data_IF_664101256064
#
_entry.id   IF_664101256064
#
_cell.length_a   1.000
_cell.length_b   1.000
_cell.length_c   1.000
_cell.angle_alpha   90.00
_cell.angle_beta   90.00
_cell.angle_gamma   90.00
#
_symmetry.space_group_name_H-M   'P 1'
#
loop_
_entity.id
_entity.type
_entity.pdbx_description
1 polymer ?
#
# COMPACT_ATOMS: atom_id res chain seq x y z
N UNK A 1 46.31 -8.18 -2.15
CA UNK A 1 45.11 -7.23 -2.22
C UNK A 1 44.29 -7.00 -3.38
N UNK A 2 42.80 -7.98 -3.24
CA UNK A 2 42.60 -8.02 -4.17
C UNK A 2 41.18 -6.96 -4.58
N UNK A 3 41.35 -6.13 -5.23
CA UNK A 3 40.38 -5.55 -5.60
C UNK A 3 39.14 -5.61 -6.12
N UNK A 4 38.43 -5.49 -5.04
CA UNK A 4 36.58 -5.91 -5.15
C UNK A 4 36.49 -5.33 -6.50
N UNK A 5 35.55 -5.56 -7.63
CA UNK A 5 35.18 -5.01 -8.70
C UNK A 5 34.01 -4.18 -8.11
N UNK A 6 33.62 -2.95 -8.25
CA UNK A 6 32.88 -2.24 -8.34
C UNK A 6 31.53 -3.07 -8.77
N UNK A 7 30.30 -2.86 -8.18
CA UNK A 7 29.32 -4.06 -8.17
C UNK A 7 28.44 -3.45 -9.63
N UNK A 8 28.23 -4.23 -10.56
CA UNK A 8 28.05 -4.02 -11.89
C UNK A 8 26.63 -3.15 -11.73
N UNK A 9 26.65 -2.30 -12.42
CA UNK A 9 25.68 -1.17 -12.94
C UNK A 9 24.62 -1.58 -13.36
N UNK A 10 23.29 -1.15 -12.44
CA UNK A 10 22.23 -1.79 -12.53
C UNK A 10 21.42 -1.29 -14.11
N UNK A 11 21.40 -2.43 -14.62
CA UNK A 11 20.76 -1.90 -16.31
C UNK A 11 19.67 -1.33 -16.57
N UNK A 12 18.76 -0.80 -15.15
CA UNK A 12 17.97 -0.39 -14.91
C UNK A 12 17.54 1.36 -15.86
N UNK A 13 17.18 1.15 -17.12
CA UNK A 13 16.57 2.62 -17.62
C UNK A 13 16.16 3.19 -16.98
N UNK A 14 16.60 4.18 -15.98
CA UNK A 14 15.52 5.10 -15.26
C UNK A 14 14.90 6.60 -16.54
N UNK A 15 15.58 7.06 -17.05
CA UNK A 15 15.83 7.75 -18.32
C UNK A 15 14.13 7.61 -19.08
N UNK A 16 14.56 6.33 -19.54
CA UNK A 16 12.71 5.69 -20.37
C UNK A 16 11.65 5.44 -19.35
N UNK A 17 12.28 4.90 -18.10
CA UNK A 17 11.00 4.98 -17.08
C UNK A 17 10.40 6.49 -17.21
N UNK A 18 11.52 6.95 -16.41
CA UNK A 18 10.96 8.58 -16.13
C UNK A 18 9.84 9.44 -17.61
N UNK A 19 10.60 8.99 -19.07
CA UNK A 19 9.52 9.63 -20.19
C UNK A 19 8.28 8.95 -20.07
N UNK A 20 8.10 7.88 -19.60
CA UNK A 20 6.49 7.46 -19.45
C UNK A 20 5.16 8.11 -18.92
N UNK A 21 5.85 8.43 -17.56
CA UNK A 21 5.39 9.77 -16.64
C UNK A 21 4.91 11.17 -17.25
N UNK A 22 4.08 11.40 -17.92
CA UNK A 22 3.89 12.51 -18.53
C UNK A 22 3.71 13.97 -17.21
N UNK A 23 3.30 13.66 -16.16
CA UNK A 23 3.64 14.83 -15.51
C UNK A 23 4.73 15.31 -14.44
N UNK A 24 5.74 14.09 -14.72
CA UNK A 24 6.94 14.26 -14.24
C UNK A 24 7.90 15.43 -14.86
N UNK A 25 7.59 16.09 -16.01
CA UNK A 25 7.50 17.24 -17.24
C UNK A 25 7.21 18.11 -16.48
N UNK A 26 6.65 18.84 -15.95
CA UNK A 26 5.72 19.87 -15.30
C UNK A 26 7.04 20.23 -14.24
N UNK A 27 6.53 21.95 -14.58
CA UNK A 27 7.77 22.77 -13.56
C UNK A 27 6.38 22.98 -12.04
N UNK A 28 6.92 23.39 -11.13
CA UNK A 28 6.49 24.11 -10.20
C UNK A 28 7.47 24.89 -9.56
N UNK A 29 6.61 26.30 -9.33
CA UNK A 29 7.24 27.56 -8.93
C UNK A 29 9.03 28.02 -10.07
N UNK A 30 8.48 27.30 -11.11
CA UNK A 30 9.31 27.71 -12.16
C UNK A 30 10.61 26.73 -11.91
N UNK A 31 11.02 25.78 -11.07
CA UNK A 31 11.70 24.64 -11.30
C UNK A 31 10.90 23.50 -11.57
N UNK A 32 11.88 22.32 -12.24
CA UNK A 32 11.46 21.16 -12.63
C UNK A 32 11.12 20.81 -11.34
N UNK A 33 9.96 19.97 -11.52
CA UNK A 33 9.17 19.04 -10.34
C UNK A 33 10.02 17.82 -10.12
N UNK A 34 10.16 17.63 -9.01
CA UNK A 34 10.89 16.71 -7.72
C UNK A 34 9.95 16.33 -7.05
N UNK A 35 9.19 14.61 -7.37
CA UNK A 35 8.26 14.39 -6.84
C UNK A 35 8.87 13.03 -5.80
N UNK A 36 8.84 13.65 -4.72
CA UNK A 36 9.04 12.40 -4.16
C UNK A 36 7.87 12.45 -2.46
N UNK A 37 6.86 12.25 -2.95
CA UNK A 37 5.56 12.05 -2.10
C UNK A 37 4.93 10.31 -2.27
N UNK A 38 6.04 9.38 -2.76
CA UNK A 38 4.98 8.49 -3.43
C UNK A 38 4.60 7.37 -2.29
N UNK A 39 4.93 7.20 -1.51
CA UNK A 39 4.43 6.48 -0.12
C UNK A 39 2.79 7.00 0.04
N UNK A 40 2.50 8.35 -0.09
CA UNK A 40 1.50 8.95 -0.67
C UNK A 40 0.68 8.13 -1.81
N UNK A 41 0.70 8.79 -2.90
CA UNK A 41 0.59 8.44 -4.09
C UNK A 41 1.31 8.17 -5.09
N UNK A 42 1.65 7.33 -5.80
CA UNK A 42 2.35 7.15 -7.03
C UNK A 42 1.94 8.08 -8.47
N UNK A 43 2.99 8.58 -8.94
CA UNK A 43 2.39 9.18 -10.33
C UNK A 43 1.86 7.97 -11.41
N UNK A 44 1.25 8.39 -12.51
CA UNK A 44 0.89 7.56 -13.51
C UNK A 44 1.13 7.66 -14.79
N UNK A 45 1.94 6.23 -15.14
CA UNK A 45 2.39 6.35 -16.64
C UNK A 45 1.47 6.25 -17.83
N UNK A 46 1.58 6.87 -18.91
CA UNK A 46 0.87 7.15 -19.95
C UNK A 46 -0.07 6.19 -20.39
N UNK A 47 0.60 5.07 -20.50
CA UNK A 47 -0.44 3.92 -20.62
C UNK A 47 -1.97 3.74 -19.57
N UNK A 48 -1.66 3.92 -18.71
CA UNK A 48 -2.71 4.00 -17.29
C UNK A 48 -3.88 4.99 -17.70
N UNK A 49 -3.15 6.05 -18.03
CA UNK A 49 -4.03 7.05 -18.72
C UNK A 49 -4.86 6.73 -19.90
N UNK A 50 -4.45 6.40 -20.52
CA UNK A 50 -4.47 6.33 -22.04
C UNK A 50 -5.87 4.76 -21.82
N UNK A 51 -5.68 4.12 -21.10
CA UNK A 51 -6.24 2.89 -20.48
C UNK A 51 -7.65 3.69 -19.91
N UNK A 52 -8.02 4.35 -19.23
CA UNK A 52 -8.81 5.21 -18.83
C UNK A 52 -9.85 5.71 -19.96
N UNK A 53 -9.04 6.55 -20.69
CA UNK A 53 -9.35 7.12 -21.94
C UNK A 53 -10.16 6.31 -22.85
N UNK A 54 -9.50 5.58 -23.17
CA UNK A 54 -10.00 4.24 -23.75
C UNK A 54 -10.97 3.41 -23.53
N UNK A 55 -11.50 3.75 -22.31
CA UNK A 55 -12.59 2.87 -22.19
C UNK A 55 -13.48 3.97 -22.26
N UNK A 56 -13.47 4.77 -21.62
CA UNK A 56 -14.32 5.57 -21.87
C UNK A 56 -15.31 6.54 -23.12
N UNK A 57 -13.96 6.17 -23.95
CA UNK A 57 -14.40 6.74 -25.88
C UNK A 57 -14.62 5.75 -26.51
N UNK A 58 -14.31 4.38 -26.45
CA UNK A 58 -14.36 3.15 -27.15
C UNK A 58 -14.83 1.52 -26.85
N UNK A 59 -15.09 1.81 -25.49
CA UNK A 59 -15.85 0.86 -24.71
C UNK A 59 -17.06 1.06 -23.64
N UNK A 60 -17.21 1.91 -23.45
CA UNK A 60 -18.06 2.52 -22.06
C UNK A 60 -18.98 1.75 -21.84
N UNK A 61 -19.92 0.57 -21.29
CA UNK A 61 -20.78 0.30 -21.20
C UNK A 61 -20.72 -0.91 -19.48
N UNK A 62 -21.75 -1.01 -19.24
CA UNK A 62 -21.74 -1.57 -18.27
C UNK A 62 -21.51 -3.20 -18.30
N UNK A 63 -20.94 -4.03 -17.13
CA UNK A 63 -20.14 -5.29 -17.28
C UNK A 63 -21.51 -5.99 -16.77
N UNK A 64 -21.12 -7.55 -17.32
CA UNK A 64 -21.79 -8.80 -16.80
C UNK A 64 -23.18 -9.07 -17.39
N UNK A 65 -24.08 -8.22 -17.24
CA UNK A 65 -25.66 -8.58 -18.00
C UNK A 65 -26.15 -8.18 -18.91
N UNK A 66 -25.30 -7.20 -20.11
CA UNK A 66 -25.63 -6.63 -21.22
C UNK A 66 -25.39 -7.35 -22.20
N UNK A 67 -26.29 -7.79 -22.95
CA UNK A 67 -26.25 -8.45 -24.24
C UNK A 67 -25.96 -8.04 -25.81
N UNK A 68 -24.95 -7.11 -25.76
CA UNK A 68 -24.67 -6.08 -26.82
C UNK A 68 -23.31 -6.07 -26.95
N UNK A 69 -22.07 -5.75 -27.79
CA UNK A 69 -20.90 -5.97 -28.07
C UNK A 69 -20.23 -5.21 -27.25
N UNK A 70 -20.78 -4.03 -26.31
CA UNK A 70 -20.10 -2.92 -25.68
C UNK A 70 -19.80 -3.57 -24.97
N UNK A 71 -20.67 -4.25 -23.74
CA UNK A 71 -20.98 -5.11 -22.74
C UNK A 71 -19.96 -5.96 -22.54
N UNK A 72 -19.94 -6.67 -23.47
CA UNK A 72 -19.36 -8.20 -23.77
C UNK A 72 -17.87 -7.50 -23.64
N UNK A 73 -17.07 -6.49 -24.34
CA UNK A 73 -16.18 -6.01 -24.36
C UNK A 73 -15.54 -5.45 -22.63
N UNK A 74 -16.49 -4.59 -22.27
CA UNK A 74 -16.30 -3.98 -21.06
C UNK A 74 -16.16 -5.47 -20.28
N UNK A 75 -17.08 -6.23 -20.14
CA UNK A 75 -16.94 -7.42 -19.36
C UNK A 75 -15.55 -8.09 -19.52
N UNK A 76 -15.29 -8.07 -20.27
CA UNK A 76 -13.84 -8.91 -21.11
C UNK A 76 -12.46 -8.40 -20.53
N UNK A 77 -12.91 -6.98 -20.98
CA UNK A 77 -11.49 -5.96 -19.98
C UNK A 77 -11.73 -6.10 -18.65
N UNK A 78 -12.85 -5.68 -18.01
CA UNK A 78 -12.68 -5.52 -16.45
C UNK A 78 -12.66 -7.17 -15.70
N UNK A 79 -12.60 -8.24 -16.48
CA UNK A 79 -12.26 -9.51 -15.63
C UNK A 79 -11.15 -10.14 -16.04
N UNK A 80 -10.62 -9.26 -17.15
CA UNK A 80 -9.22 -9.41 -17.91
C UNK A 80 -8.17 -8.95 -16.63
N UNK A 81 -8.61 -7.93 -16.36
CA UNK A 81 -8.04 -6.61 -15.33
C UNK A 81 -7.63 -7.88 -14.01
N UNK A 82 -8.98 -8.15 -13.70
CA UNK A 82 -9.07 -9.23 -12.11
C UNK A 82 -8.17 -10.75 -12.12
N UNK A 83 -7.86 -11.17 -13.71
CA UNK A 83 -7.18 -12.41 -14.13
C UNK A 83 -5.45 -11.50 -14.14
N UNK A 84 -5.17 -10.71 -13.98
CA UNK A 84 -3.87 -9.86 -13.83
C UNK A 84 -4.00 -9.43 -12.16
N UNK A 85 -4.79 -9.12 -11.52
CA UNK A 85 -4.33 -8.88 -10.18
C UNK A 85 -4.05 -9.99 -9.63
N UNK A 86 -5.11 -11.52 -10.01
CA UNK A 86 -4.82 -12.84 -9.74
C UNK A 86 -3.63 -13.27 -10.15
N UNK A 87 -2.44 -13.17 -11.04
CA UNK A 87 -1.28 -13.21 -11.36
C UNK A 87 -0.28 -12.71 -11.05
N UNK A 88 -0.58 -11.07 -10.68
CA UNK A 88 0.53 -10.43 -9.86
C UNK A 88 0.35 -10.48 -8.12
N UNK A 89 -0.55 -11.10 -7.70
CA UNK A 89 -0.39 -11.57 -6.16
C UNK A 89 -0.82 -13.19 -6.07
N UNK A 90 -0.02 -13.68 -6.85
CA UNK A 90 -0.06 -15.04 -7.22
C UNK A 90 -0.93 -15.80 -6.84
N UNK A 91 -2.34 -15.25 -6.22
CA UNK A 91 -3.13 -15.75 -6.36
C UNK A 91 -3.93 -16.90 -6.74
N UNK A 92 -4.60 -18.21 -6.15
CA UNK A 92 -5.06 -19.52 -6.71
C UNK A 92 -5.75 -19.17 -7.86
N UNK A 93 -6.94 -18.13 -7.41
CA UNK A 93 -8.40 -18.07 -8.85
C UNK A 93 -8.84 -16.74 -8.41
N UNK A 94 -9.38 -16.15 -9.38
CA UNK A 94 -9.96 -14.99 -9.54
C UNK A 94 -10.92 -15.17 -8.27
N UNK A 95 -11.82 -16.43 -7.87
CA UNK A 95 -12.87 -16.08 -7.08
C UNK A 95 -12.17 -15.18 -6.00
N UNK A 96 -10.96 -15.44 -5.43
CA UNK A 96 -9.99 -14.71 -4.47
C UNK A 96 -9.65 -13.26 -4.27
N UNK A 97 -10.11 -12.72 -5.73
CA UNK A 97 -9.78 -10.90 -5.56
C UNK A 97 -11.44 -10.66 -6.16
N UNK A 98 -10.96 -9.90 -4.73
CA UNK A 98 -12.73 -8.44 -4.80
C UNK A 98 -11.43 -7.20 -4.71
N UNK A 99 -12.63 -6.72 -6.09
CA UNK A 99 -12.34 -5.30 -5.99
C UNK A 99 -13.36 -4.31 -4.69
N UNK A 100 -12.40 -3.60 -4.42
CA UNK A 100 -13.19 -2.29 -3.53
C UNK A 100 -12.21 -0.90 -3.97
N UNK A 101 -12.58 -0.03 -3.40
CA UNK A 101 -12.40 1.64 -3.51
C UNK A 101 -10.88 1.50 -3.17
N UNK A 102 -10.56 0.77 -2.59
CA UNK A 102 -9.46 0.89 -1.72
C UNK A 102 -9.28 0.13 -0.72
N UNK A 103 -7.88 0.13 -0.11
CA UNK A 103 -7.23 -0.90 0.57
C UNK A 103 -7.89 -0.68 2.11
N UNK A 104 -8.60 0.67 2.38
CA UNK A 104 -9.29 1.21 3.36
C UNK A 104 -10.66 0.03 3.70
N UNK A 105 -11.32 0.43 2.77
CA UNK A 105 -12.59 -0.57 2.37
C UNK A 105 -12.20 -2.33 2.49
N UNK A 106 -11.19 -2.43 2.11
CA UNK A 106 -11.09 -4.02 2.26
C UNK A 106 -10.57 -4.48 3.57
N UNK A 107 -10.17 -3.49 4.45
CA UNK A 107 -9.90 -3.74 5.69
C UNK A 107 -11.36 -3.70 6.41
N UNK A 108 -12.03 -2.82 6.31
CA UNK A 108 -13.84 -2.56 6.79
C UNK A 108 -14.28 -4.12 6.38
N UNK A 109 -14.38 -4.44 4.78
CA UNK A 109 -14.96 -5.44 4.53
C UNK A 109 -14.89 -6.62 5.73
N UNK A 110 -13.21 -7.34 5.30
CA UNK A 110 -12.39 -7.62 6.59
C UNK A 110 -13.38 -8.08 8.19
N UNK A 111 -13.24 -6.42 8.48
CA UNK A 111 -13.76 -6.59 10.09
C UNK A 111 -14.62 -6.52 10.32
N UNK A 112 -16.02 -5.98 9.29
CA UNK A 112 -17.26 -6.28 8.87
C UNK A 112 -17.88 -7.75 9.14
N UNK A 113 -17.47 -8.78 8.39
CA UNK A 113 -17.87 -9.66 7.47
C UNK A 113 -16.68 -10.87 8.44
N UNK A 114 -15.53 -11.07 8.23
CA UNK A 114 -14.90 -12.15 9.12
C UNK A 114 -14.94 -11.83 10.61
N UNK A 115 -14.32 -10.72 11.05
CA UNK A 115 -14.00 -10.28 12.43
C UNK A 115 -15.13 -10.28 13.44
N UNK A 116 -16.21 -9.54 12.69
CA UNK A 116 -17.77 -9.92 13.33
C UNK A 116 -17.97 -10.46 13.80
N UNK A 117 -17.88 -11.32 12.77
CA UNK A 117 -18.78 -12.84 12.62
C UNK A 117 -18.01 -13.78 13.99
N UNK A 118 -17.12 -13.69 14.27
CA UNK A 118 -15.95 -14.46 15.02
C UNK A 118 -15.99 -13.60 16.22
N UNK A 119 -15.99 -12.78 16.42
CA UNK A 119 -15.46 -11.92 17.80
C UNK A 119 -16.81 -12.22 18.57
N UNK A 120 -16.41 -12.33 20.17
CA UNK A 120 -17.45 -12.41 21.39
C UNK A 120 -16.30 -11.73 22.46
N UNK A 121 -17.15 -11.39 23.81
CA UNK A 121 -16.69 -10.40 24.50
C UNK A 121 -15.09 -10.83 25.19
N UNK A 122 -14.00 -10.27 25.11
CA UNK A 122 -12.82 -10.59 26.01
C UNK A 122 -12.07 -11.02 24.35
N UNK A 123 -12.11 -11.51 23.50
CA UNK A 123 -11.73 -11.89 22.47
C UNK A 123 -10.65 -10.50 22.06
N UNK A 124 -9.61 -11.18 21.17
CA UNK A 124 -8.46 -10.18 20.79
C UNK A 124 -8.31 -10.16 19.42
N UNK A 125 -7.83 -8.97 18.93
CA UNK A 125 -7.15 -8.87 17.70
C UNK A 125 -5.54 -7.89 18.08
N UNK A 126 -5.00 -8.61 17.18
CA UNK A 126 -3.33 -8.41 17.07
C UNK A 126 -2.97 -7.06 16.39
N UNK A 127 -2.28 -6.20 16.00
CA UNK A 127 -2.00 -5.04 15.09
C UNK A 127 -0.26 -4.88 15.79
N UNK A 128 0.22 -4.38 14.95
CA UNK A 128 1.49 -3.65 15.00
C UNK A 128 1.36 -2.09 15.72
N UNK A 129 2.44 -1.82 16.35
CA UNK A 129 2.40 -0.32 16.89
C UNK A 129 2.78 0.96 15.71
N UNK A 130 2.93 0.34 14.35
CA UNK A 130 3.49 0.94 12.94
C UNK A 130 2.50 1.00 12.15
N UNK A 131 1.02 0.47 12.34
CA UNK A 131 0.03 0.25 11.71
C UNK A 131 -0.35 2.03 10.94
N UNK A 132 -0.86 1.54 9.47
CA UNK A 132 -1.66 3.11 9.00
C UNK A 132 -3.10 3.00 9.53
N UNK A 133 -3.69 4.28 9.72
CA UNK A 133 -5.10 4.24 10.47
C UNK A 133 -5.61 3.58 9.92
N UNK A 134 -5.86 3.07 8.67
CA UNK A 134 -7.05 2.33 8.19
C UNK A 134 -6.71 0.89 8.28
N UNK A 135 -5.90 0.28 9.26
CA UNK A 135 -5.45 -0.67 9.82
C UNK A 135 -5.48 -0.56 11.71
N UNK A 136 -5.99 0.43 11.57
CA UNK A 136 -6.25 0.18 13.15
C UNK A 136 -7.64 0.65 13.56
N UNK A 137 -8.33 1.69 12.71
CA UNK A 137 -9.49 2.06 13.56
C UNK A 137 -10.28 1.40 12.89
N UNK A 138 -10.63 0.54 11.63
CA UNK A 138 -12.02 -0.62 11.55
C UNK A 138 -11.88 -1.14 12.94
N UNK A 139 -10.68 -2.29 13.29
CA UNK A 139 -10.06 -3.26 14.40
C UNK A 139 -10.66 -2.46 15.51
N UNK A 140 -10.58 -1.17 15.83
CA UNK A 140 -11.07 -0.14 17.43
C UNK A 140 -12.51 -0.72 17.06
N UNK A 141 -12.85 -0.18 15.71
CA UNK A 141 -14.70 -0.15 15.79
C UNK A 141 -15.45 -1.51 15.96
N UNK A 142 -14.72 -2.54 15.67
CA UNK A 142 -15.12 -4.21 15.88
C UNK A 142 -15.33 -4.67 17.30
N UNK A 143 -13.68 -4.25 17.69
CA UNK A 143 -13.47 -4.42 19.15
C UNK A 143 -14.64 -3.76 20.00
N UNK A 144 -14.88 -2.60 20.22
CA UNK A 144 -15.87 -1.90 20.86
C UNK A 144 -17.01 -2.54 20.91
N UNK A 145 -17.86 -2.97 19.38
CA UNK A 145 -19.25 -3.12 19.23
C UNK A 145 -19.22 -4.47 19.62
N UNK A 146 -18.07 -5.43 19.95
CA UNK A 146 -18.05 -6.60 20.39
C UNK A 146 -17.42 -6.75 21.93
N UNK A 147 -17.22 -6.24 22.50
CA UNK A 147 -16.49 -5.97 23.93
C UNK A 147 -15.35 -6.98 23.67
N UNK A 148 -14.21 -6.32 22.48
CA UNK A 148 -13.52 -7.75 22.40
C UNK A 148 -12.34 -6.33 22.70
N UNK A 149 -10.80 -7.33 22.43
CA UNK A 149 -9.80 -5.84 22.50
C UNK A 149 -8.87 -6.26 21.41
N UNK A 150 -8.37 -4.84 21.46
CA UNK A 150 -7.29 -4.20 20.63
C UNK A 150 -5.94 -4.80 21.12
N UNK A 151 -4.96 -5.53 20.96
CA UNK A 151 -3.55 -5.81 21.18
C UNK A 151 -2.47 -5.65 20.60
N UNK A 152 -1.35 -4.55 21.06
CA UNK A 152 -0.50 -3.70 20.11
C UNK A 152 0.82 -4.84 20.21
N UNK A 153 1.03 -5.05 19.02
CA UNK A 153 2.73 -5.63 19.18
C UNK A 153 3.71 -4.33 18.97
N UNK A 154 4.75 -4.80 19.72
CA UNK A 154 5.94 -3.04 19.64
C UNK A 154 6.40 -3.29 18.74
N UNK A 155 7.44 -1.86 18.17
CA UNK A 155 8.54 -2.26 18.23
C UNK A 155 9.59 -1.58 18.63
N UNK A 156 10.81 -1.75 18.46
CA UNK A 156 12.10 -1.29 18.84
C UNK A 156 12.61 0.19 18.26
N UNK A 157 13.57 0.62 18.81
CA UNK A 157 14.25 2.46 18.58
C UNK A 157 14.76 2.29 17.27
N UNK A 158 14.31 1.22 16.61
CA UNK A 158 14.77 1.43 14.60
C UNK A 158 13.64 1.16 14.27
N UNK A 159 12.40 0.74 14.72
CA UNK A 159 11.14 0.82 14.21
C UNK A 159 11.01 -0.70 13.74
N UNK A 160 11.67 -1.19 14.00
CA UNK A 160 11.23 -2.96 13.61
C UNK A 160 10.41 -3.53 14.86
N UNK A 161 9.54 -5.01 13.92
CA UNK A 161 9.11 -5.56 14.94
C UNK A 161 9.68 -6.23 15.96
N UNK A 162 9.42 -6.05 17.20
CA UNK A 162 10.09 -7.12 18.29
C UNK A 162 9.18 -8.41 18.44
N UNK A 163 9.77 -9.61 17.40
CA UNK A 163 9.11 -10.57 17.30
C UNK A 163 8.53 -11.97 18.18
N UNK A 164 9.47 -11.81 19.45
CA UNK A 164 8.98 -12.08 20.72
C UNK A 164 7.92 -12.26 21.30
N UNK A 165 8.03 -10.00 21.11
CA UNK A 165 6.54 -9.93 21.90
C UNK A 165 5.48 -9.81 21.38
N UNK A 166 5.27 -10.22 19.81
CA UNK A 166 4.50 -10.05 19.31
C UNK A 166 3.49 -11.82 19.25
N UNK A 167 4.67 -12.62 19.48
CA UNK A 167 4.41 -14.43 19.63
C UNK A 167 3.93 -14.00 21.15
N UNK A 168 4.34 -13.47 21.72
CA UNK A 168 3.64 -13.65 23.16
C UNK A 168 2.38 -12.16 23.22
N UNK A 169 2.07 -11.83 22.46
CA UNK A 169 0.55 -11.02 22.02
C UNK A 169 -0.10 -11.85 21.78
N UNK A 170 0.03 -12.98 21.07
CA UNK A 170 -1.35 -13.71 20.63
C UNK A 170 -1.12 -14.94 22.13
N UNK A 171 -2.71 -14.68 22.08
CA UNK A 171 -3.24 -15.67 23.22
C UNK A 171 -4.65 -16.58 22.90
N UNK A 172 -5.04 -17.55 24.01
CA UNK A 172 -6.10 -18.40 22.84
C UNK A 172 -7.46 -17.80 22.71
N UNK A 173 -8.00 -16.11 23.09
CA UNK A 173 -8.86 -15.57 22.86
C UNK A 173 -8.21 -14.99 21.63
N UNK A 174 -6.91 -14.85 21.12
CA UNK A 174 -6.75 -14.03 19.60
C UNK A 174 -7.81 -14.60 18.73
N UNK A 175 -8.05 -13.41 17.58
CA UNK A 175 -8.73 -13.97 16.83
C UNK A 175 -8.56 -13.78 15.21
N UNK A 176 -8.01 -12.37 15.04
CA UNK A 176 -7.10 -12.28 13.85
C UNK A 176 -5.81 -11.50 14.66
N UNK A 177 -5.02 -11.58 13.27
CA UNK A 177 -3.59 -10.75 13.51
C UNK A 177 -3.82 -9.38 12.17
N UNK A 178 -3.71 -8.81 12.33
CA UNK A 178 -3.66 -7.54 11.02
C UNK A 178 -2.76 -6.85 11.42
N UNK A 179 -1.31 -6.89 10.21
CA UNK A 179 0.21 -5.95 10.40
C UNK A 179 0.32 -5.43 8.82
N UNK A 180 0.97 -4.73 9.53
CA UNK A 180 1.43 -3.73 7.70
C UNK A 180 2.71 -4.95 6.73
N UNK A 181 2.75 -5.06 5.79
CA UNK A 181 3.60 -5.68 4.82
C UNK A 181 4.66 -4.59 5.07
N UNK A 182 4.62 -3.20 4.89
CA UNK A 182 5.53 -2.26 4.95
C UNK A 182 5.10 -0.98 5.41
N UNK A 183 6.14 -0.51 6.40
CA UNK A 183 5.46 0.83 7.31
C UNK A 183 5.27 2.14 5.91
N UNK A 184 4.23 2.94 6.25
CA UNK A 184 4.26 3.98 5.44
C UNK A 184 4.77 5.03 5.54
N UNK A 185 5.17 5.50 7.02
CA UNK A 185 6.30 5.88 8.08
C UNK A 185 7.34 5.68 8.07
N UNK A 186 7.53 4.42 8.02
CA UNK A 186 8.99 4.47 8.34
C UNK A 186 10.11 3.82 7.25
N UNK A 187 9.23 2.89 6.53
CA UNK A 187 9.95 2.14 5.34
C UNK A 187 10.11 0.92 5.73
N UNK A 188 9.97 0.83 6.79
CA UNK A 188 9.82 -1.19 7.76
C UNK A 188 9.75 -2.03 6.83
N UNK A 189 10.11 -2.90 6.55
CA UNK A 189 9.42 -4.00 5.66
C UNK A 189 9.24 -5.06 6.87
N UNK A 190 7.54 -5.89 7.36
CA UNK A 190 7.77 -6.37 8.16
C UNK A 190 8.51 -7.80 8.13
N UNK A 191 8.47 -9.05 8.66
CA UNK A 191 8.97 -10.01 9.05
C UNK A 191 7.79 -11.14 8.73
N UNK A 192 6.77 -10.92 7.74
CA UNK A 192 5.49 -11.47 7.23
C UNK A 192 5.79 -12.89 7.43
N UNK A 193 6.53 -13.39 7.03
CA UNK A 193 6.82 -14.99 7.02
C UNK A 193 6.80 -15.87 8.66
N UNK A 194 7.67 -14.93 9.32
CA UNK A 194 7.29 -15.38 10.72
C UNK A 194 6.40 -15.16 11.39
N UNK A 195 5.38 -14.19 10.75
CA UNK A 195 4.06 -13.31 11.73
C UNK A 195 3.28 -14.24 11.42
N UNK A 196 3.03 -14.67 9.73
CA UNK A 196 1.97 -16.08 9.30
C UNK A 196 1.99 -17.17 10.22
N UNK A 197 3.58 -17.62 10.27
CA UNK A 197 3.99 -18.75 10.58
C UNK A 197 3.19 -18.56 12.19
N UNK A 198 3.91 -17.69 13.36
CA UNK A 198 3.20 -17.88 14.54
C UNK A 198 1.88 -17.73 14.58
N UNK A 199 1.03 -16.81 13.97
CA UNK A 199 -0.29 -16.83 14.14
C UNK A 199 -0.96 -18.41 13.89
N UNK A 200 -0.65 -19.06 12.59
CA UNK A 200 -1.02 -20.23 12.11
C UNK A 200 -1.21 -21.54 12.96
N UNK A 201 0.45 -21.25 14.04
CA UNK A 201 0.98 -22.17 15.01
C UNK A 201 -0.45 -21.99 16.01
N UNK A 202 -0.85 -20.98 16.11
CA UNK A 202 -1.93 -20.95 17.30
C UNK A 202 -3.63 -21.25 16.83
N UNK A 203 -3.66 -21.59 15.35
CA UNK A 203 -4.89 -21.80 14.81
C UNK A 203 -5.34 -19.85 14.39
N UNK A 204 -4.77 -18.72 14.35
CA UNK A 204 -4.86 -17.19 14.16
C UNK A 204 -4.95 -16.89 12.42
N UNK A 205 -5.98 -16.56 12.35
CA UNK A 205 -5.94 -16.05 10.64
C UNK A 205 -5.08 -14.45 10.73
N UNK A 206 -4.52 -14.33 9.71
CA UNK A 206 -4.05 -12.89 9.62
C UNK A 206 -3.80 -12.23 8.03
N UNK A 207 -4.27 -10.99 8.51
CA UNK A 207 -4.36 -10.16 7.49
C UNK A 207 -3.15 -9.09 7.54
N UNK A 208 -2.72 -8.91 6.16
CA UNK A 208 -1.28 -8.20 5.85
C UNK A 208 -1.97 -7.01 4.83
N UNK A 209 -2.09 -5.51 5.32
CA UNK A 209 -1.66 -4.83 4.80
C UNK A 209 -0.63 -4.01 3.99
N UNK A 210 -0.43 -4.60 2.41
CA UNK A 210 0.19 -4.94 1.24
C UNK A 210 0.55 -3.24 0.55
N UNK A 211 -0.22 -2.25 0.92
CA UNK A 211 -0.37 -1.16 0.18
C UNK A 211 1.14 -0.44 -0.25
N UNK A 212 1.52 -0.31 1.27
CA UNK A 212 2.92 0.33 0.47
C UNK A 212 3.44 -0.98 0.10
N UNK A 213 4.30 -2.58 0.15
CA UNK A 213 4.93 -3.60 -0.02
C UNK A 213 4.66 -3.97 -1.70
N UNK A 214 3.43 -3.82 -1.93
CA UNK A 214 3.14 -4.26 -3.66
C UNK A 214 3.79 -3.88 -4.75
N UNK A 215 3.95 -2.50 -4.90
CA UNK A 215 4.69 -1.93 -5.73
C UNK A 215 6.28 -2.05 -5.55
N UNK A 216 6.56 -2.22 -4.73
CA UNK A 216 8.06 -2.30 -4.22
C UNK A 216 8.94 -3.69 -4.36
N UNK A 217 8.23 -4.33 -4.25
CA UNK A 217 8.60 -6.03 -4.20
C UNK A 217 7.70 -7.31 -4.84
N UNK A 218 7.69 -8.06 -5.48
CA UNK A 218 6.77 -9.46 -5.26
C UNK A 218 6.34 -10.03 -5.02
N UNK A 219 5.25 -9.97 -4.61
CA UNK A 219 4.28 -10.93 -3.47
C UNK A 219 3.83 -11.75 -4.03
N UNK A 220 3.91 -13.08 -3.37
CA UNK A 220 3.60 -14.36 -3.62
C UNK A 220 2.83 -15.04 -2.17
N UNK A 221 1.08 -14.55 -2.55
CA UNK A 221 0.32 -14.47 -1.41
C UNK A 221 0.17 -16.33 -0.87
N UNK A 222 0.01 -17.16 -2.10
CA UNK A 222 0.06 -18.64 -1.52
C UNK A 222 1.23 -18.90 -0.85
N UNK A 223 2.89 -18.14 -1.47
CA UNK A 223 3.64 -18.75 -0.48
C UNK A 223 3.49 -18.10 1.10
N UNK A 224 3.45 -16.90 1.06
CA UNK A 224 3.27 -16.49 2.39
C UNK A 224 2.10 -17.08 3.04
N UNK A 225 1.25 -17.75 2.66
CA UNK A 225 0.07 -18.53 3.13
C UNK A 225 -1.08 -17.48 3.90
N UNK A 226 -0.91 -16.14 3.79
CA UNK A 226 -1.74 -15.34 4.45
C UNK A 226 -3.13 -15.42 4.12
N UNK A 227 -4.24 -15.32 5.22
CA UNK A 227 -5.60 -15.50 5.07
C UNK A 227 -6.42 -14.03 4.09
N UNK A 228 -5.55 -13.21 4.00
CA UNK A 228 -6.30 -11.42 3.80
C UNK A 228 -5.09 -10.83 3.10
N UNK A 229 -5.23 -10.12 1.97
CA UNK A 229 -4.08 -9.32 1.88
C UNK A 229 -4.91 -8.02 1.17
N UNK A 230 -4.37 -6.81 1.18
CA UNK A 230 -5.07 -5.69 1.01
C UNK A 230 -3.91 -5.00 0.08
N UNK A 231 -4.42 -4.30 -1.01
CA UNK A 231 -3.21 -3.03 -1.52
C UNK A 231 -4.47 -1.87 -2.36
N UNK A 232 -3.80 -1.30 -2.67
CA UNK A 232 -4.70 -0.33 -3.25
C UNK A 232 -4.39 0.64 -4.68
N UNK A 233 -5.27 0.62 -5.69
CA UNK A 233 -4.55 1.08 -6.94
C UNK A 233 -3.52 2.63 -6.98
N UNK A 234 -3.77 3.55 -6.10
CA UNK A 234 -3.41 4.64 -6.37
C UNK A 234 -1.57 4.63 -6.18
N UNK A 235 -1.27 3.48 -5.23
CA UNK A 235 -0.08 3.64 -5.13
C UNK A 235 0.94 2.44 -6.06
N UNK A 236 0.23 1.69 -6.56
CA UNK A 236 0.41 0.75 -7.99
C UNK A 236 0.55 1.35 -8.93
N UNK A 237 0.94 2.67 -8.83
CA UNK A 237 0.72 3.28 -10.67
C UNK A 237 -0.49 3.24 -10.95
N UNK A 238 -1.68 3.16 -10.60
CA UNK A 238 -2.62 2.78 -10.83
C UNK A 238 -3.94 4.23 -10.65
N UNK A 239 -4.70 3.93 -10.88
CA UNK A 239 -5.80 5.44 -10.26
C UNK A 239 -6.25 5.04 -9.06
N UNK A 240 -6.72 6.30 -8.22
CA UNK A 240 -7.85 6.43 -7.22
C UNK A 240 -8.78 5.82 -7.41
N UNK A 241 -10.05 5.37 -6.68
CA UNK A 241 -10.76 4.89 -6.32
C UNK A 241 -11.24 3.52 -6.56
N UNK A 242 -9.78 2.40 -6.38
CA UNK A 242 -9.72 1.30 -7.12
C UNK A 242 -8.29 0.59 -5.93
N UNK A 243 -8.98 -0.78 -4.99
CA UNK A 243 -8.16 -1.21 -4.49
C UNK A 243 -8.27 -2.93 -4.43
N UNK A 244 -7.56 -3.60 -4.06
CA UNK A 244 -7.63 -5.17 -3.77
C UNK A 244 -7.72 -5.50 -2.80
N UNK A 245 -8.72 -6.73 -2.09
CA UNK A 245 -8.39 -7.45 -1.33
C UNK A 245 -8.31 -8.92 -1.89
N UNK A 246 -7.26 -9.93 -1.26
CA UNK A 246 -7.33 -10.99 -1.23
C UNK A 246 -8.03 -11.63 -0.56
N UNK A 247 -8.30 -12.58 -0.41
CA UNK A 247 -8.79 -13.88 0.44
C UNK A 247 -8.78 -15.00 0.23
N UNK A 248 -7.93 -16.05 0.84
CA UNK A 248 -8.69 -17.50 0.97
C UNK A 248 -10.30 -17.72 0.66
N UNK A 249 -10.35 -18.72 -0.38
CA UNK A 249 -11.72 -18.73 -1.34
C UNK A 249 -12.38 -19.42 0.01
N UNK A 250 -11.79 -20.47 0.42
CA UNK A 250 -12.99 -20.68 1.86
C UNK A 250 -13.39 -20.09 2.94
N UNK A 251 -12.46 -18.64 2.99
CA UNK A 251 -12.74 -17.20 4.22
C UNK A 251 -14.24 -16.49 3.09
N UNK A 252 -13.58 -16.40 1.93
CA UNK A 252 -14.52 -15.27 1.39
C UNK A 252 -16.05 -16.36 0.97
N UNK A 253 -16.02 -17.61 1.26
CA UNK A 253 -17.20 -18.34 0.71
C UNK A 253 -18.09 -18.11 2.29
N UNK A 254 -17.39 -18.23 3.58
CA UNK A 254 -17.79 -18.43 4.74
C UNK A 254 -18.32 -17.46 4.89
N UNK A 255 -18.15 -16.30 4.69
CA UNK A 255 -18.11 -14.76 5.31
C UNK A 255 -19.80 -14.20 4.52
N UNK A 256 -20.32 -13.45 5.23
CA UNK A 256 -21.69 -12.63 4.88
C UNK A 256 -21.37 -11.40 4.10
N UNK A 257 -22.54 -11.49 3.33
CA UNK A 257 -21.92 -9.95 2.19
C UNK A 257 -21.27 -8.99 3.08
N UNK A 258 -20.70 -8.59 3.02
CA UNK A 258 -20.50 -6.51 3.28
C UNK A 258 -21.53 -5.36 3.20
N UNK A 259 -21.86 -5.16 1.93
CA UNK A 259 -22.73 -4.29 1.40
C UNK A 259 -24.28 -5.18 0.74
N UNK A 260 -25.20 -4.76 1.00
CA UNK A 260 -26.67 -5.34 0.37
C UNK A 260 -26.47 -4.23 -1.52
N UNK A 261 -27.00 -4.58 -2.53
CA UNK A 261 -27.37 -4.07 -3.28
C UNK A 261 -27.32 -4.85 -4.54
N UNK A 262 -27.64 -4.06 -6.11
CA UNK A 262 -27.43 -4.57 -7.05
C UNK A 262 -26.17 -5.90 -7.53
N UNK A 263 -25.99 -6.35 -8.15
CA UNK A 263 -24.35 -7.39 -9.03
C UNK A 263 -23.86 -8.72 -7.87
N UNK A 264 -24.54 -8.29 -6.92
CA UNK A 264 -24.11 -9.06 -5.34
C UNK A 264 -24.99 -9.90 -4.95
N UNK A 265 -26.06 -9.93 -5.53
CA UNK A 265 -27.39 -11.27 -5.54
C UNK A 265 -27.29 -12.11 -6.43
N UNK A 266 -28.03 -13.81 -6.18
CA UNK A 266 -28.18 -14.30 -7.40
C UNK A 266 -29.95 -14.26 -7.25
N UNK A 267 -30.84 -13.88 -6.01
CA UNK A 267 -32.08 -14.01 -6.15
C UNK A 267 -32.53 -12.71 -5.20
N UNK A 268 -33.67 -11.91 -5.47
CA UNK A 268 -34.38 -11.30 -4.53
C UNK A 268 -35.50 -11.38 -4.66
N UNK A 269 -36.53 -11.75 -3.60
CA UNK A 269 -38.34 -11.22 -3.14
C UNK A 269 -37.83 -10.01 -2.19
N UNK A 270 -39.51 -10.14 -2.23
CA UNK A 270 -39.23 -8.86 -0.41
C UNK A 270 -39.22 -9.68 0.90
N UNK A 271 -39.43 -11.21 0.32
CA UNK A 271 -39.47 -11.82 2.26
C UNK A 271 -37.80 -12.32 1.92
N UNK A 272 -37.12 -12.51 1.09
CA UNK A 272 -35.59 -12.61 1.22
C UNK A 272 -34.98 -12.34 -0.16
N UNK A 273 -33.67 -12.63 0.15
CA UNK A 273 -32.67 -12.44 -1.00
C UNK A 273 -31.65 -13.52 -0.62
N UNK A 274 -31.31 -14.26 -1.62
CA UNK A 274 -29.85 -14.96 -1.62
C UNK A 274 -28.30 -14.31 -2.47
N UNK A 275 -27.71 -14.49 -2.36
CA UNK A 275 -26.04 -14.09 -2.57
C UNK A 275 -25.44 -15.02 -3.85
N UNK A 276 -24.78 -13.88 -4.12
CA UNK A 276 -23.64 -14.60 -5.37
C UNK A 276 -22.50 -15.12 -4.63
N UNK A 277 -21.96 -16.02 -5.62
CA UNK A 277 -20.24 -16.04 -4.93
C UNK A 277 -19.21 -15.52 -5.03
N UNK A 278 -18.62 -15.75 -4.23
CA UNK A 278 -16.85 -14.53 -4.68
C UNK A 278 -16.69 -14.46 -5.78
N UNK A 279 -16.13 -13.44 -6.23
CA UNK A 279 -15.89 -12.52 -5.60
C UNK A 279 -17.11 -11.47 -5.74
N UNK A 280 -18.39 -11.97 -6.02
CA UNK A 280 -19.54 -10.61 -6.61
C UNK A 280 -20.21 -10.53 -5.52
N UNK A 281 -20.24 -11.88 -4.62
CA UNK A 281 -20.70 -11.34 -3.41
C UNK A 281 -19.96 -10.41 -2.76
N UNK A 282 -19.14 -9.82 -2.88
CA UNK A 282 -18.62 -8.33 -2.03
C UNK A 282 -18.57 -7.19 -2.62
N UNK A 283 -18.82 -7.37 -4.20
CA UNK A 283 -19.02 -6.16 -5.30
C UNK A 283 -20.18 -5.71 -5.73
N UNK A 284 -20.98 -4.98 -4.84
CA UNK A 284 -22.52 -4.38 -4.93
C UNK A 284 -22.43 -3.14 -5.85
N UNK A 285 -23.14 -3.02 -6.60
CA UNK A 285 -23.95 -2.24 -7.68
C UNK A 285 -22.77 -2.24 -8.18
N UNK A 286 -22.70 -1.24 -9.55
CA UNK A 286 -22.05 -0.99 -10.92
C UNK A 286 -20.18 -0.95 -10.12
N UNK A 287 -19.60 -1.57 -11.03
CA UNK A 287 -18.36 -1.71 -10.00
C UNK A 287 -17.03 0.21 -10.75
N UNK A 288 -16.48 0.02 -10.51
CA UNK A 288 -15.21 1.06 -11.12
C UNK A 288 -14.53 0.71 -12.58
N UNK A 289 -15.35 -0.05 -13.35
CA UNK A 289 -14.86 -0.26 -14.42
C UNK A 289 -13.91 0.01 -15.06
N UNK A 290 -13.82 1.21 -15.31
CA UNK A 290 -12.43 2.26 -15.25
C UNK A 290 -11.30 2.12 -14.80
N UNK A 291 -11.19 2.34 -13.80
CA UNK A 291 -10.29 1.96 -12.60
C UNK A 291 -9.90 0.48 -12.94
N UNK A 292 -10.55 -0.38 -12.09
CA UNK A 292 -10.12 -1.96 -12.74
C UNK A 292 -9.09 -2.18 -14.15
N UNK A 293 -9.98 -1.77 -15.06
CA UNK A 293 -9.12 -1.37 -16.22
C UNK A 293 -7.90 -0.88 -15.89
N UNK A 294 -8.26 0.42 -15.78
CA UNK A 294 -6.57 0.96 -15.77
C UNK A 294 -5.79 0.39 -14.76
N UNK A 295 -6.46 -0.62 -13.37
CA UNK A 295 -5.20 -1.00 -12.35
C UNK A 295 -4.66 -2.11 -13.45
N UNK A 296 -5.01 -2.96 -14.37
CA UNK A 296 -4.44 -3.93 -15.11
C UNK A 296 -3.60 -3.24 -15.76
N UNK A 297 -3.87 -2.32 -16.74
CA UNK A 297 -2.51 -1.62 -17.31
C UNK A 297 -1.56 -1.47 -16.37
N UNK A 298 -2.01 -1.13 -15.19
CA UNK A 298 -0.78 -0.42 -14.34
C UNK A 298 0.11 -1.63 -13.91
N UNK A 299 -0.41 -3.13 -13.07
CA UNK A 299 0.51 -4.44 -13.17
C UNK A 299 1.21 -4.85 -14.52
N UNK A 300 0.71 -4.49 -15.81
CA UNK A 300 1.29 -4.92 -17.29
C UNK A 300 2.52 -3.83 -17.21
N UNK A 301 2.27 -2.85 -17.06
CA UNK A 301 3.75 -1.52 -16.66
C UNK A 301 4.26 -1.97 -15.70
N UNK A 302 4.10 -2.27 -14.34
CA UNK A 302 5.14 -2.87 -13.23
C UNK A 302 5.77 -4.25 -13.46
N UNK A 303 5.01 -4.85 -14.09
CA UNK A 303 5.47 -6.38 -14.35
C UNK A 303 6.67 -6.37 -16.13
N UNK A 304 5.90 -5.41 -16.67
CA UNK A 304 7.08 -4.93 -17.80
C UNK A 304 8.17 -4.73 -17.71
N UNK A 305 8.41 -3.67 -16.78
CA UNK A 305 10.01 -2.99 -15.79
C UNK A 305 10.45 -3.72 -15.18
N UNK A 306 9.93 -4.92 -14.44
CA UNK A 306 10.22 -6.19 -13.90
C UNK A 306 10.55 -5.64 -12.33
N UNK A 307 9.87 -6.41 -11.71
CA UNK A 307 9.87 -5.69 -10.21
C UNK A 307 11.21 -5.49 -9.12
N UNK A 308 11.90 -7.11 -9.89
CA UNK A 308 13.30 -6.69 -9.13
C UNK A 308 14.53 -5.84 -9.56
N UNK A 309 14.17 -5.16 -10.96
CA UNK A 309 14.82 -3.86 -11.28
C UNK A 309 14.69 -2.90 -10.76
N UNK A 310 12.97 -2.79 -10.31
CA UNK A 310 12.63 -1.37 -9.79
C UNK A 310 12.97 -1.83 -7.95
N UNK A 311 13.17 -2.44 -7.48
CA UNK A 311 13.24 -2.93 -5.91
C UNK A 311 15.31 -2.21 -5.89
N UNK A 312 15.49 -3.05 -6.80
CA UNK A 312 17.17 -2.62 -7.00
C UNK A 312 17.68 -1.10 -6.92
N UNK A 313 16.78 -0.45 -7.77
CA UNK A 313 16.92 0.85 -8.35
C UNK A 313 16.30 1.68 -7.01
N UNK A 314 15.43 1.29 -6.20
CA UNK A 314 15.10 1.91 -4.88
C UNK A 314 15.93 1.67 -3.82
N UNK A 315 16.36 0.68 -3.75
CA UNK A 315 17.32 0.40 -2.74
C UNK A 315 18.98 1.35 -3.04
N UNK A 316 19.16 1.17 -4.15
CA UNK A 316 20.09 2.48 -4.42
C UNK A 316 19.64 4.02 -4.50
N UNK A 317 18.42 4.11 -4.76
CA UNK A 317 18.00 5.65 -3.95
C UNK A 317 18.27 5.66 -2.77
N UNK A 318 17.31 4.68 -1.75
CA UNK A 318 17.35 4.73 -0.31
C UNK A 318 18.69 4.73 0.40
N UNK A 319 19.66 3.79 -0.11
CA UNK A 319 20.96 3.91 0.49
C UNK A 319 21.74 5.02 0.00
N UNK A 320 21.88 5.95 -1.32
CA UNK A 320 22.27 7.61 -1.62
C UNK A 320 21.54 8.26 -0.96
N UNK A 321 20.16 8.27 -0.47
CA UNK A 321 19.51 9.49 0.30
C UNK A 321 19.64 9.33 1.49
N UNK A 322 19.74 7.75 2.21
CA UNK A 322 20.60 7.89 3.32
C UNK A 322 21.94 8.87 4.14
N UNK A 323 22.49 8.32 3.15
CA UNK A 323 24.17 8.74 3.07
C UNK A 323 23.83 10.46 3.15
N UNK A 324 23.19 11.14 2.31
CA UNK A 324 23.34 12.05 2.06
C UNK A 324 22.32 12.87 2.88
N UNK A 325 21.13 12.74 3.78
CA UNK A 325 20.58 13.67 4.01
C UNK A 325 21.04 13.44 5.95
N UNK A 326 21.91 12.27 6.42
CA UNK A 326 22.90 12.32 7.28
C UNK A 326 23.79 12.79 7.38
N UNK A 327 24.60 13.11 6.19
CA UNK A 327 25.78 14.38 6.21
C UNK A 327 25.20 15.78 6.58
N UNK A 328 23.53 15.87 6.40
CA UNK A 328 22.87 17.56 6.89
C UNK A 328 23.08 17.58 8.56
N UNK A 329 23.41 18.65 8.93
CA UNK A 329 23.73 18.78 10.24
C UNK A 329 22.27 18.82 10.84
N UNK A 330 22.31 18.54 12.34
CA UNK A 330 21.01 18.50 12.99
C UNK A 330 19.38 17.69 12.14
N UNK A 331 19.75 16.87 11.10
CA UNK A 331 19.02 15.99 10.71
C UNK A 331 18.45 14.31 11.25
N UNK A 332 17.94 14.37 12.10
CA UNK A 332 17.76 13.31 12.27
C UNK A 332 16.57 12.32 11.74
N UNK A 333 16.72 10.84 10.74
CA UNK A 333 16.15 9.92 10.76
C UNK A 333 15.75 9.14 11.59
N UNK A 334 13.89 8.58 11.13
CA UNK A 334 12.85 8.15 11.88
C UNK A 334 12.85 6.97 11.18
N UNK A 335 13.15 6.03 11.92
CA UNK A 335 13.33 4.41 11.42
C UNK A 335 14.15 4.09 10.77
N UNK A 336 15.28 3.27 11.00
CA UNK A 336 16.38 3.07 10.67
C UNK A 336 16.68 1.94 10.52
N UNK A 337 14.97 0.52 10.07
CA UNK A 337 15.39 -0.68 10.24
C UNK A 337 16.68 -1.03 9.30
N UNK A 338 16.85 -2.37 9.36
CA UNK A 338 17.77 -3.44 8.65
C UNK A 338 16.91 -3.70 7.19
N UNK A 339 16.08 -4.06 7.47
CA UNK A 339 14.93 -4.02 6.29
C UNK A 339 14.22 -2.96 6.15
N UNK A 340 14.32 -2.22 5.08
CA UNK A 340 13.45 -1.52 4.78
C UNK A 340 13.42 -0.46 3.30
N UNK A 341 12.13 0.14 2.61
CA UNK A 341 12.44 0.09 1.35
C UNK A 341 12.10 1.46 1.44
N UNK A 342 12.10 2.44 0.28
CA UNK A 342 12.26 3.59 -0.33
C UNK A 342 11.85 4.83 0.62
N UNK A 343 11.45 5.03 1.70
CA UNK A 343 10.99 6.11 2.17
C UNK A 343 11.93 6.39 3.38
N UNK A 344 12.37 7.81 3.36
CA UNK A 344 13.44 8.47 4.41
C UNK A 344 12.37 9.65 4.96
N UNK A 345 11.84 9.16 6.86
CA UNK A 345 11.11 10.07 7.27
C UNK A 345 11.84 10.49 8.41
N UNK A 346 12.21 12.47 8.35
CA UNK A 346 13.02 12.64 9.27
C UNK A 346 12.48 13.72 10.02
N UNK A 347 13.56 14.54 11.05
CA UNK A 347 13.47 15.52 11.43
C UNK A 347 14.46 16.49 11.42
N UNK A 348 14.57 18.05 11.52
CA UNK A 348 15.46 19.06 11.82
C UNK A 348 15.16 19.76 12.74
N UNK A 349 16.56 19.81 13.94
CA UNK A 349 16.38 19.85 14.87
C UNK A 349 16.43 21.62 15.30
N UNK A 350 15.25 21.83 15.54
CA UNK A 350 14.34 23.82 16.01
C UNK A 350 13.17 24.04 14.91
N UNK A 351 13.10 22.85 13.96
CA UNK A 351 12.51 22.97 12.59
C UNK A 351 11.07 22.46 12.80
N UNK A 352 9.99 22.70 12.79
CA UNK A 352 8.82 22.52 12.73
C UNK A 352 8.28 21.80 11.53
N UNK A 353 8.24 20.35 10.93
CA UNK A 353 8.24 19.74 9.54
C UNK A 353 7.19 20.17 8.87
N UNK A 354 6.63 20.91 9.05
CA UNK A 354 5.50 22.31 8.44
C UNK A 354 6.22 22.95 7.18
N UNK A 355 6.99 23.55 8.25
CA UNK A 355 7.97 24.82 7.50
C UNK A 355 8.90 23.83 6.46
N UNK A 356 9.57 22.72 7.25
CA UNK A 356 10.58 22.25 6.01
C UNK A 356 9.52 21.77 4.75
N UNK A 357 8.76 21.19 4.96
CA UNK A 357 7.67 21.16 3.69
C UNK A 357 7.47 22.66 2.66
N UNK A 358 7.31 23.23 3.30
CA UNK A 358 6.93 24.76 2.75
C UNK A 358 7.99 25.67 1.94
N UNK A 359 8.94 25.39 2.36
CA UNK A 359 10.25 25.71 2.12
C UNK A 359 10.90 24.89 1.15
N UNK A 360 11.14 23.64 1.02
CA UNK A 360 11.30 22.34 0.04
C UNK A 360 10.00 22.33 -1.07
N UNK A 361 8.99 22.97 -0.83
CA UNK A 361 8.21 22.85 -2.30
C UNK A 361 8.71 24.35 -3.13
N UNK A 362 8.85 25.30 -2.65
CA UNK A 362 9.54 26.63 -3.15
C UNK A 362 10.62 25.81 -4.30
N UNK A 363 11.56 25.14 -3.78
CA UNK A 363 12.65 24.40 -4.25
C UNK A 363 11.98 23.53 -5.88
N UNK A 364 10.67 23.66 -6.18
CA UNK A 364 10.16 22.33 -6.67
C UNK A 364 10.09 20.98 -6.28
N UNK A 365 10.34 20.75 -4.89
CA UNK A 365 10.45 19.47 -4.18
C UNK A 365 9.13 19.08 -3.38
N UNK A 366 8.12 17.71 -3.99
CA UNK A 366 7.33 17.56 -3.22
C UNK A 366 7.36 16.07 -2.34
N UNK A 367 7.86 16.68 -1.09
CA UNK A 367 7.58 15.48 -0.04
C UNK A 367 6.02 15.97 0.77
N UNK A 368 6.23 14.41 1.78
CA UNK A 368 5.29 15.22 2.58
C UNK A 368 5.04 15.22 4.26
N UNK A 369 4.69 16.21 4.76
CA UNK A 369 4.93 16.40 6.49
C UNK A 369 3.29 16.31 7.23
N UNK A 370 3.88 15.78 8.92
CA UNK A 370 2.71 15.35 9.73
C UNK A 370 3.33 13.68 10.26
N UNK A 371 2.02 13.59 9.95
CA UNK A 371 1.99 11.68 11.25
C UNK A 371 1.48 10.56 10.22
N UNK A 372 1.28 11.25 8.90
CA UNK A 372 1.70 9.98 8.10
C UNK A 372 0.51 9.46 7.52
N UNK A 373 -0.41 9.64 8.84
CA UNK A 373 -1.72 8.91 8.97
C UNK A 373 -1.46 7.49 9.36
N UNK A 374 -0.29 7.67 10.67
CA UNK A 374 0.04 6.37 11.38
C UNK A 374 0.59 7.07 12.85
N UNK A 375 -0.03 7.80 13.31
CA UNK A 375 0.27 9.43 14.72
C UNK A 375 1.07 8.45 15.92
N UNK A 376 0.40 6.85 16.38
CA UNK A 376 1.22 5.96 17.07
C UNK A 376 2.30 6.02 17.23
N UNK A 377 3.04 6.07 15.62
CA UNK A 377 4.50 6.00 15.65
C UNK A 377 5.30 6.97 16.13
N UNK A 378 4.65 8.54 15.63
CA UNK A 378 5.33 9.77 16.07
C UNK A 378 5.28 9.57 17.77
N UNK A 379 4.13 9.40 18.82
CA UNK A 379 4.22 9.16 19.56
C UNK A 379 5.40 8.14 20.25
N UNK A 380 5.11 6.96 19.50
CA UNK A 380 6.53 6.25 19.72
C UNK A 380 8.21 6.57 20.00
N UNK A 381 8.15 7.69 18.45
CA UNK A 381 9.81 8.19 18.49
C UNK A 381 9.96 9.96 19.42
N UNK A 382 8.22 10.08 19.91
CA UNK A 382 8.94 11.30 20.61
C UNK A 382 8.82 12.41 19.88
N UNK A 383 7.93 12.48 18.81
CA UNK A 383 8.48 13.52 17.58
C UNK A 383 6.56 14.43 17.37
N UNK A 384 6.45 15.49 17.29
CA UNK A 384 4.84 15.63 17.04
C UNK A 384 4.49 15.28 15.42
N UNK A 385 5.66 15.30 14.73
CA UNK A 385 5.49 14.84 13.11
C UNK A 385 6.76 14.98 12.50
N UNK A 386 6.76 14.62 11.20
CA UNK A 386 7.88 14.28 10.46
C UNK A 386 7.86 14.78 9.15
N UNK A 387 9.11 15.38 8.51
CA UNK A 387 8.87 15.10 6.79
C UNK A 387 9.72 13.79 6.87
N UNK A 388 8.72 13.36 5.59
CA UNK A 388 9.17 12.31 4.30
C UNK A 388 9.19 12.40 3.12
N UNK A 389 10.59 11.91 2.51
CA UNK A 389 10.76 12.18 1.07
C UNK A 389 10.34 10.30 1.44
N UNK A 390 9.80 9.79 -0.40
CA UNK A 390 9.44 8.49 -0.87
C UNK A 390 10.15 8.63 -2.05
N UNK A 391 10.86 7.39 -2.36
CA UNK A 391 11.18 6.95 -4.29
C UNK A 391 10.36 6.09 -5.03
N UNK A 392 9.99 6.19 -5.63
CA UNK A 392 9.48 5.10 -6.72
C UNK A 392 10.54 4.85 -7.88
N UNK A 393 10.35 3.69 -8.89
CA UNK A 393 10.81 3.89 -10.16
C UNK A 393 11.14 4.75 -10.98
N UNK A 394 10.76 5.64 -11.04
CA UNK A 394 11.57 6.75 -12.00
C UNK A 394 12.02 8.30 -11.26
N UNK A 395 12.33 7.84 -9.66
CA UNK A 395 13.39 9.28 -9.25
C UNK A 395 14.74 8.60 -9.67
N UNK A 396 15.47 9.91 -9.09
CA UNK A 396 16.95 9.76 -9.70
C UNK A 396 18.00 10.40 -8.45
N UNK A 397 19.27 9.92 -8.39
CA UNK A 397 19.96 10.76 -7.47
C UNK A 397 20.18 12.19 -7.56
N UNK A 398 19.89 12.45 -8.90
CA UNK A 398 20.08 13.68 -9.20
C UNK A 398 18.87 14.28 -8.29
N UNK A 399 17.98 14.22 -8.36
CA UNK A 399 16.42 14.81 -7.52
C UNK A 399 16.99 14.35 -5.86
N UNK A 400 17.25 13.06 -5.22
CA UNK A 400 18.31 13.24 -4.14
C UNK A 400 19.12 14.39 -4.02
N UNK A 401 19.71 15.13 -4.30
CA UNK A 401 20.71 16.37 -4.80
C UNK A 401 19.89 17.01 -4.17
N UNK A 402 19.18 17.58 -4.81
CA UNK A 402 17.91 18.76 -4.95
C UNK A 402 17.31 18.87 -3.39
N UNK A 403 16.92 17.67 -3.37
CA UNK A 403 15.89 17.17 -1.89
C UNK A 403 17.30 17.88 -0.78
N UNK A 404 18.46 17.06 -0.95
CA UNK A 404 19.53 17.41 0.34
C UNK A 404 19.74 19.20 -0.11
N UNK A 405 19.78 19.58 -1.05
CA UNK A 405 20.26 21.33 -1.21
C UNK A 405 19.31 22.15 -0.49
N UNK A 406 18.14 21.79 -1.02
CA UNK A 406 16.58 22.76 -0.17
C UNK A 406 16.87 22.15 0.88
N UNK A 407 17.10 21.06 2.04
CA UNK A 407 16.82 20.90 2.98
C UNK A 407 18.78 21.90 3.97
N UNK A 408 19.05 22.06 3.33
CA UNK A 408 20.32 22.64 3.72
C UNK A 408 19.87 24.69 3.82
N UNK A 409 19.01 24.87 2.46
CA UNK A 409 18.50 26.47 3.03
C UNK A 409 17.45 26.35 3.84
N UNK A 410 16.55 25.13 4.22
CA UNK A 410 15.83 25.30 5.18
C UNK A 410 16.51 25.38 6.80
N UNK A 411 17.93 24.54 6.87
CA UNK A 411 18.58 25.12 7.33
C UNK A 411 18.82 26.97 7.80
N UNK A 412 19.35 27.13 6.42
CA UNK A 412 19.98 28.70 6.68
C UNK A 412 18.39 29.50 6.97
N UNK A 413 17.55 29.24 6.64
CA UNK A 413 16.55 30.29 7.49
C UNK A 413 16.33 30.21 8.78
N UNK A 414 16.52 29.20 9.55
CA UNK A 414 16.54 28.68 10.90
C UNK A 414 17.58 29.39 11.87
N UNK A 415 18.58 29.08 10.88
CA UNK A 415 20.01 29.48 11.65
C UNK A 415 20.02 31.12 12.59
#
# INVERSE_FOLDING_TARGET
MTLLAPPARSTFDVARVRADFPILRRQVHGRPLVYLDNAATTQKPQSVIDAITEYYTAVNANVHRGVHALSERATEAHEGAREKVRAYFNAASTREIVFTRNATEGINLVARTFADARLTTGDEIVISAMEHHSNIVPWQMVCEARGARLRIAPIDDRGELIVEEFERSISPRTKLVAMTHMSNALGTITPVDDIVRIAHAQGVQVLLDGSQAAYHMPIDVRALDCDFYVATGHKLYGPTGIGVLYGKAAHLEAMPPFMGGGDMIESVTFEKSTWNVPPYKFEAGTPHIAGAIALGAALDYITGVGLDAIARHESDLLAYGTQALSMIPGLRLIGTARRKASILSFVIEGVHPHDIGTIVDREGVAIRTGHHCAQPVMERFGVPATARASFAMYNTREEVDVLAGALERVRTVFA
#
